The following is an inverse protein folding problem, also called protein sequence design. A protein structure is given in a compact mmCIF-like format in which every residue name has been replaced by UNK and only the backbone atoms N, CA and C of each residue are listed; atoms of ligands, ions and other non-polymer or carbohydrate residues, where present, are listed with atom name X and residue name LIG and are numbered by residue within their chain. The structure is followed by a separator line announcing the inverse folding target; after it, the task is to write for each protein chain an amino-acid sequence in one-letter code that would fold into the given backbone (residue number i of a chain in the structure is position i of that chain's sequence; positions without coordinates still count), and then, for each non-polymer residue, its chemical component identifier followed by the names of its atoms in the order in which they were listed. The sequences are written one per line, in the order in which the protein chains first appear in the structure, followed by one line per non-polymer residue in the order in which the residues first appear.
data_IF_169129594907
#
_entry.id   IF_169129594907
#
_cell.length_a   1.000
_cell.length_b   1.000
_cell.length_c   1.000
_cell.angle_alpha   90.00
_cell.angle_beta   90.00
_cell.angle_gamma   90.00
#
_symmetry.space_group_name_H-M   'P 1'
#
loop_
_entity.id
_entity.type
_entity.pdbx_description
1 polymer ?
#
# COMPACT_ATOMS: atom_id res chain seq x y z
N UNK A 1 24.04 21.36 -14.18
CA UNK A 1 23.31 20.15 -14.09
C UNK A 1 22.83 19.92 -12.73
N UNK A 2 23.85 19.95 -11.79
CA UNK A 2 23.49 19.46 -10.12
C UNK A 2 21.83 20.36 -10.27
N UNK A 3 21.40 21.60 -9.96
CA UNK A 3 20.90 22.40 -9.76
C UNK A 3 19.42 22.16 -10.52
N UNK A 4 19.41 21.28 -11.40
CA UNK A 4 18.32 20.63 -13.07
C UNK A 4 17.41 19.55 -12.14
N UNK A 5 18.83 18.83 -11.81
CA UNK A 5 18.14 17.59 -10.72
C UNK A 5 17.11 17.72 -9.52
N UNK A 6 17.87 18.44 -8.63
CA UNK A 6 17.59 18.86 -7.50
C UNK A 6 15.73 19.46 -7.50
N UNK A 7 15.57 20.46 -8.69
CA UNK A 7 14.24 20.89 -8.52
C UNK A 7 13.38 19.89 -9.48
N UNK A 8 13.75 18.76 -10.06
CA UNK A 8 12.91 18.12 -10.39
C UNK A 8 12.79 16.86 -9.21
N UNK A 9 13.49 16.91 -8.34
CA UNK A 9 12.88 15.79 -7.15
C UNK A 9 11.92 16.59 -6.36
N UNK A 10 11.99 17.63 -5.69
CA UNK A 10 11.82 18.19 -5.16
C UNK A 10 10.05 18.85 -5.02
N UNK A 11 9.55 18.72 -6.56
CA UNK A 11 8.45 18.91 -7.51
C UNK A 11 8.14 17.30 -7.81
N UNK A 12 8.75 16.38 -7.81
CA UNK A 12 7.93 14.71 -7.47
C UNK A 12 7.82 14.51 -6.08
N UNK A 13 8.39 14.71 -5.25
CA UNK A 13 8.17 14.84 -3.42
C UNK A 13 6.45 15.87 -3.35
N UNK A 14 6.77 16.61 -4.16
CA UNK A 14 5.19 17.89 -3.54
C UNK A 14 4.09 17.10 -4.06
N UNK A 15 4.32 16.48 -5.80
CA UNK A 15 3.17 15.85 -6.20
C UNK A 15 2.63 14.93 -5.73
N UNK A 16 3.98 14.55 -5.11
CA UNK A 16 3.21 12.91 -4.56
C UNK A 16 3.15 13.43 -3.35
N UNK A 17 3.07 14.89 -1.94
CA UNK A 17 2.88 14.95 -0.89
C UNK A 17 0.94 15.61 -0.98
N UNK A 18 0.87 15.87 -2.20
CA UNK A 18 -0.48 16.52 -2.90
C UNK A 18 -1.20 15.56 -2.87
N UNK A 19 -0.66 14.60 -3.82
CA UNK A 19 -1.67 13.34 -3.99
C UNK A 19 -1.79 12.46 -3.02
N UNK A 20 -1.20 12.44 -2.03
CA UNK A 20 -1.20 11.67 -0.58
C UNK A 20 -2.39 12.31 0.24
N UNK A 21 -2.01 13.85 0.32
CA UNK A 21 -2.89 15.12 1.24
C UNK A 21 -4.46 14.67 0.50
N UNK A 22 -4.62 14.99 -0.83
CA UNK A 22 -5.90 14.44 -1.52
C UNK A 22 -6.61 13.10 -1.44
N UNK A 23 -5.97 11.92 -1.21
CA UNK A 23 -6.23 10.68 -1.10
C UNK A 23 -6.85 10.37 0.32
N UNK A 24 -6.08 11.19 1.75
CA UNK A 24 -6.18 11.07 2.93
C UNK A 24 -7.26 11.92 3.26
N UNK A 25 -8.03 12.91 2.35
CA UNK A 25 -8.88 14.11 2.91
C UNK A 25 -10.02 13.33 2.23
N UNK A 26 -9.98 12.29 0.87
CA UNK A 26 -11.07 11.73 0.06
C UNK A 26 -11.52 10.67 0.81
N UNK A 27 -10.54 9.97 1.33
CA UNK A 27 -10.68 8.60 2.31
C UNK A 27 -11.41 9.53 3.63
N UNK A 28 -10.49 10.43 4.41
CA UNK A 28 -11.69 10.52 5.87
C UNK A 28 -13.03 11.55 5.35
N UNK A 29 -13.19 12.17 4.08
CA UNK A 29 -14.56 12.27 3.41
C UNK A 29 -15.56 11.35 3.39
N UNK A 30 -15.31 9.96 3.10
CA UNK A 30 -15.85 8.95 2.56
C UNK A 30 -16.23 8.03 4.38
N UNK A 31 -14.90 8.00 5.07
CA UNK A 31 -15.54 7.36 6.01
C UNK A 31 -16.60 8.49 7.15
N UNK A 32 -16.38 9.47 6.97
CA UNK A 32 -17.16 11.05 7.50
C UNK A 32 -18.93 10.17 6.89
N UNK A 33 -19.26 10.17 5.77
CA UNK A 33 -20.13 10.00 4.44
C UNK A 33 -20.94 8.87 5.02
N UNK A 34 -20.16 7.32 5.08
CA UNK A 34 -20.89 6.55 6.21
C UNK A 34 -21.20 6.50 7.31
N UNK A 35 -21.43 7.51 7.81
CA UNK A 35 -21.42 7.70 9.38
C UNK A 35 -23.08 8.57 9.61
N UNK A 36 -22.98 8.89 8.05
CA UNK A 36 -24.38 10.02 8.24
C UNK A 36 -25.63 9.00 8.45
N UNK A 37 -25.47 7.78 7.34
CA UNK A 37 -26.57 7.07 7.35
C UNK A 37 -26.84 6.39 8.79
N UNK A 38 -25.75 5.74 9.51
CA UNK A 38 -25.47 4.89 10.47
C UNK A 38 -26.56 6.22 11.66
N UNK A 39 -26.20 7.45 11.72
CA UNK A 39 -26.96 8.36 12.40
C UNK A 39 -28.33 8.95 12.63
N UNK A 40 -28.52 8.49 11.08
CA UNK A 40 -30.02 8.82 10.98
C UNK A 40 -30.67 7.78 11.03
N UNK A 41 -30.16 6.28 10.93
CA UNK A 41 -30.88 5.20 11.14
C UNK A 41 -31.20 4.92 12.82
N UNK A 42 -30.28 5.85 13.33
CA UNK A 42 -30.62 5.63 14.98
C UNK A 42 -31.03 6.78 15.95
N UNK A 43 -31.81 7.76 14.71
CA UNK A 43 -32.17 8.64 15.32
C UNK A 43 -33.78 8.47 15.06
N UNK A 44 -34.36 7.36 13.61
CA UNK A 44 -35.20 7.18 13.53
C UNK A 44 -35.48 6.10 14.80
N UNK A 45 -34.79 5.61 15.52
CA UNK A 45 -35.06 4.46 16.65
C UNK A 45 -34.44 4.90 17.82
N UNK A 46 -34.61 5.65 18.34
CA UNK A 46 -34.40 6.86 19.55
C UNK A 46 -34.58 5.84 20.64
N UNK A 47 -34.88 5.02 20.82
CA UNK A 47 -34.91 4.39 22.22
C UNK A 47 -33.26 2.86 22.36
N UNK A 48 -32.87 2.97 21.14
CA UNK A 48 -32.11 2.05 20.75
C UNK A 48 -30.44 2.93 20.08
N UNK A 49 -31.01 4.68 20.45
CA UNK A 49 -29.86 5.27 19.40
C UNK A 49 -28.55 5.00 19.65
N UNK A 50 -27.96 5.33 21.15
CA UNK A 50 -26.93 5.40 21.55
C UNK A 50 -26.26 3.84 21.59
N UNK A 51 -26.99 2.50 21.80
CA UNK A 51 -26.71 0.99 21.35
C UNK A 51 -26.31 1.31 19.50
N UNK A 52 -27.23 2.00 18.71
CA UNK A 52 -26.92 1.68 17.51
C UNK A 52 -25.48 2.27 17.11
N UNK A 53 -25.28 3.62 17.57
CA UNK A 53 -24.01 4.52 17.15
C UNK A 53 -22.92 3.89 17.81
N UNK A 54 -23.06 2.98 19.01
CA UNK A 54 -22.20 3.16 19.72
C UNK A 54 -21.72 1.66 18.99
N UNK A 55 -22.00 0.65 18.97
CA UNK A 55 -22.12 -0.68 18.31
C UNK A 55 -21.59 -0.66 16.80
N UNK A 56 -21.92 0.39 15.71
CA UNK A 56 -22.55 0.53 14.45
C UNK A 56 -20.60 1.34 14.11
N UNK A 57 -20.22 2.11 15.30
CA UNK A 57 -19.30 3.00 14.58
C UNK A 57 -18.08 2.11 15.13
N UNK A 58 -17.78 1.20 15.95
CA UNK A 58 -17.42 0.10 16.58
C UNK A 58 -17.13 -0.63 15.24
N UNK A 59 -17.42 -1.53 14.96
CA UNK A 59 -17.94 -2.30 14.05
C UNK A 59 -17.82 -1.62 12.56
N UNK A 60 -18.31 -0.78 11.85
CA UNK A 60 -17.96 0.21 11.14
C UNK A 60 -15.83 0.41 11.66
N UNK A 61 -15.73 0.77 12.25
CA UNK A 61 -13.59 1.04 12.43
C UNK A 61 -13.28 -0.80 12.71
N UNK A 62 -13.94 -1.47 12.63
CA UNK A 62 -13.64 -2.91 12.80
C UNK A 62 -12.94 -3.63 11.68
N UNK A 63 -14.53 -3.10 10.50
CA UNK A 63 -14.00 -3.61 8.89
C UNK A 63 -13.84 -2.41 8.56
N UNK A 64 -13.09 -1.26 8.38
CA UNK A 64 -12.12 -0.37 8.09
C UNK A 64 -10.57 -0.94 8.11
N UNK A 65 -10.31 -1.02 9.66
CA UNK A 65 -9.04 -1.71 9.90
C UNK A 65 -8.97 -3.02 8.72
N UNK A 66 -9.78 -4.13 9.09
CA UNK A 66 -9.98 -5.40 8.45
C UNK A 66 -9.99 -5.36 7.02
N UNK A 67 -10.45 -4.73 6.27
CA UNK A 67 -10.62 -3.85 5.04
C UNK A 67 -9.08 -3.39 4.52
N UNK A 68 -8.19 -2.46 5.45
CA UNK A 68 -7.34 -1.69 5.33
C UNK A 68 -6.02 -2.64 5.28
N UNK A 69 -6.04 -3.67 5.93
CA UNK A 69 -4.96 -4.78 6.49
C UNK A 69 -5.06 -5.31 4.93
N UNK A 70 -6.22 -5.87 4.92
CA UNK A 70 -6.37 -6.64 3.23
C UNK A 70 -5.68 -5.98 1.76
N UNK A 71 -6.37 -4.68 2.12
CA UNK A 71 -5.36 -3.45 1.00
C UNK A 71 -4.14 -3.49 0.96
N UNK A 72 -3.82 -3.14 1.83
CA UNK A 72 -2.32 -3.50 2.36
C UNK A 72 -1.70 -4.43 1.94
N UNK A 73 -1.93 -5.70 1.81
CA UNK A 73 -1.22 -6.43 1.46
C UNK A 73 -1.60 -6.59 -0.05
N UNK A 74 -2.53 -6.58 -0.70
CA UNK A 74 -3.00 -6.56 -2.11
C UNK A 74 -1.84 -5.47 -2.50
N UNK A 75 -1.66 -4.31 -2.04
CA UNK A 75 -1.15 -3.01 -2.23
C UNK A 75 0.41 -3.27 -2.43
N UNK A 76 1.05 -3.74 -1.84
CA UNK A 76 2.57 -4.19 -2.09
C UNK A 76 2.78 -4.57 -3.32
N UNK A 77 3.82 -3.72 -4.02
CA UNK A 77 4.15 -3.85 -5.43
C UNK A 77 4.91 -5.03 -5.40
N UNK A 78 4.75 -5.41 -6.05
CA UNK A 78 5.54 -6.76 -6.79
C UNK A 78 7.06 -6.39 -7.47
N UNK A 79 8.04 -6.68 -7.60
CA UNK A 79 9.01 -6.23 -8.14
C UNK A 79 8.91 -7.00 -9.33
N UNK A 80 8.73 -7.09 -10.28
CA UNK A 80 8.97 -8.10 -11.48
C UNK A 80 10.15 -8.70 -11.19
N UNK A 81 10.48 -9.76 -11.06
CA UNK A 81 11.71 -10.55 -10.74
C UNK A 81 12.24 -10.56 -12.31
N UNK A 82 13.03 -9.30 -13.22
CA UNK A 82 13.48 -9.36 -13.95
C UNK A 82 14.15 -10.39 -14.19
N UNK A 83 13.74 -11.60 -14.69
CA UNK A 83 14.57 -13.32 -14.60
C UNK A 83 16.29 -12.87 -14.82
N UNK A 84 16.49 -13.32 -13.68
CA UNK A 84 17.98 -13.22 -13.20
C UNK A 84 18.82 -13.91 -14.13
N UNK A 85 18.60 -14.09 -15.39
CA UNK A 85 19.35 -14.66 -16.83
C UNK A 85 20.30 -13.62 -17.66
N UNK A 86 20.13 -12.59 -17.42
CA UNK A 86 20.36 -11.17 -18.15
C UNK A 86 21.44 -10.58 -17.33
N UNK A 87 22.01 -10.75 -15.97
CA UNK A 87 23.01 -9.80 -15.61
C UNK A 87 23.83 -10.52 -14.85
N UNK A 88 24.90 -11.43 -15.99
CA UNK A 88 25.92 -11.62 -14.96
C UNK A 88 26.71 -10.20 -15.59
N UNK A 89 27.82 -9.89 -14.26
CA UNK A 89 29.07 -9.29 -14.07
C UNK A 89 28.72 -7.43 -13.42
N UNK A 90 27.99 -7.67 -12.94
CA UNK A 90 27.80 -6.06 -12.33
C UNK A 90 27.07 -6.73 -10.67
N UNK A 91 27.71 -6.01 -9.98
CA UNK A 91 27.45 -6.18 -8.55
C UNK A 91 26.24 -5.31 -8.29
N UNK A 92 25.12 -5.72 -8.22
CA UNK A 92 23.78 -5.01 -7.69
C UNK A 92 24.32 -4.55 -5.86
N UNK A 93 24.27 -3.19 -6.14
CA UNK A 93 24.87 -3.26 -4.63
C UNK A 93 23.55 -3.91 -3.62
N UNK A 94 24.13 -4.58 -2.60
CA UNK A 94 23.16 -5.21 -1.62
C UNK A 94 21.93 -4.24 -0.91
N UNK A 95 22.21 -3.42 -0.80
CA UNK A 95 21.04 -2.09 -0.47
C UNK A 95 19.95 -2.14 -1.53
N UNK A 96 19.84 -2.65 -2.69
CA UNK A 96 18.61 -3.10 -3.63
C UNK A 96 18.05 -4.59 -2.91
N UNK A 97 18.02 -5.31 -1.50
CA UNK A 97 17.47 -6.20 -0.78
C UNK A 97 16.62 -5.00 -0.24
N UNK A 98 15.46 -4.52 -0.78
CA UNK A 98 13.87 -4.35 -0.67
C UNK A 98 13.57 -5.58 0.26
N UNK A 99 12.44 -5.17 1.10
CA UNK A 99 11.98 -6.14 2.24
C UNK A 99 11.50 -7.38 1.15
N UNK A 100 12.24 -8.51 0.74
CA UNK A 100 11.54 -9.15 -0.38
C UNK A 100 10.91 -10.12 1.13
N UNK A 101 11.18 -10.27 1.97
CA UNK A 101 11.05 -11.42 3.06
C UNK A 101 9.41 -10.52 2.77
N UNK A 102 8.40 -9.35 2.91
CA UNK A 102 7.90 -8.84 2.85
C UNK A 102 6.82 -8.95 1.85
N UNK A 103 7.46 -8.75 0.38
CA UNK A 103 7.06 -9.10 -0.87
C UNK A 103 6.40 -10.61 -0.74
N UNK A 104 7.37 -11.52 -0.70
CA UNK A 104 6.99 -12.82 -0.93
C UNK A 104 6.08 -13.10 0.41
N UNK A 105 6.23 -12.87 1.54
CA UNK A 105 5.13 -13.14 2.41
C UNK A 105 3.45 -12.74 1.81
N UNK A 106 3.47 -11.35 1.42
CA UNK A 106 2.25 -10.93 0.99
C UNK A 106 1.74 -11.38 -0.41
N UNK A 107 2.66 -12.34 -1.16
CA UNK A 107 2.74 -12.63 -2.43
C UNK A 107 2.03 -14.71 -2.23
N UNK A 108 2.26 -14.94 -1.16
CA UNK A 108 2.45 -16.21 -0.68
C UNK A 108 0.79 -16.07 -0.32
N UNK A 109 0.41 -14.96 1.08
CA UNK A 109 -0.57 -14.70 1.67
C UNK A 109 -1.56 -13.94 1.22
N UNK A 110 -1.66 -13.67 -0.11
CA UNK A 110 -2.95 -12.99 -1.04
C UNK A 110 -3.14 -14.32 -1.93
N UNK A 111 -2.01 -15.43 -2.32
CA UNK A 111 -2.37 -16.26 -3.00
C UNK A 111 -3.35 -17.43 -2.39
N UNK A 112 -3.18 -17.51 -0.85
CA UNK A 112 -3.40 -18.17 -0.62
C UNK A 112 -5.37 -17.86 -0.04
N UNK A 113 -5.21 -16.34 0.30
CA UNK A 113 -6.32 -15.91 1.02
C UNK A 113 -7.14 -15.71 -0.74
N UNK A 114 -6.77 -15.69 -1.52
CA UNK A 114 -7.32 -15.89 -3.04
C UNK A 114 -8.15 -17.07 -3.19
N UNK A 115 -7.07 -17.88 -3.13
CA UNK A 115 -7.40 -19.52 -3.29
C UNK A 115 -8.57 -20.28 -2.53
N UNK A 116 -8.19 -20.21 -0.88
CA UNK A 116 -9.06 -19.95 -0.06
C UNK A 116 -11.00 -19.68 -0.82
N UNK A 117 -10.85 -18.16 -0.54
CA UNK A 117 -11.72 -17.59 -0.99
C UNK A 117 -12.81 -18.03 -1.72
N UNK A 118 -11.95 -18.49 -2.95
CA UNK A 118 -12.39 -19.47 -4.03
C UNK A 118 -13.53 -20.55 -3.70
N UNK A 119 -12.77 -21.45 -3.33
CA UNK A 119 -12.92 -22.60 -2.55
C UNK A 119 -14.17 -22.70 -1.43
N UNK A 120 -13.90 -21.53 -0.60
CA UNK A 120 -14.47 -21.48 0.42
C UNK A 120 -16.06 -20.55 -0.09
N UNK A 121 -16.39 -19.89 -1.00
CA UNK A 121 -16.99 -18.71 -1.17
C UNK A 121 -18.37 -18.91 -0.76
N UNK A 122 -19.10 -20.67 -0.64
CA UNK A 122 -20.05 -20.39 -0.19
C UNK A 122 -20.30 -20.41 1.67
N UNK A 123 -19.44 -21.08 2.19
CA UNK A 123 -19.42 -20.59 3.81
C UNK A 123 -18.95 -19.35 3.99
N UNK A 124 -18.25 -18.35 3.59
CA UNK A 124 -18.07 -17.18 3.10
C UNK A 124 -19.03 -16.02 3.48
N UNK A 125 -19.89 -16.75 2.53
CA UNK A 125 -21.31 -15.85 2.31
C UNK A 125 -22.75 -16.69 3.50
N UNK A 126 -22.26 -17.62 3.79
CA UNK A 126 -23.47 -17.86 5.33
C UNK A 126 -22.79 -17.91 6.27
N UNK A 127 -21.38 -17.34 6.64
CA UNK A 127 -20.60 -16.47 7.58
C UNK A 127 -20.73 -15.44 7.62
N UNK A 128 -21.05 -14.61 6.41
CA UNK A 128 -21.30 -13.40 6.26
C UNK A 128 -22.98 -13.06 6.27
N UNK A 129 -23.77 -13.90 6.17
CA UNK A 129 -25.54 -13.73 6.68
C UNK A 129 -25.39 -14.01 7.88
N UNK A 130 -25.38 -14.89 9.09
CA UNK A 130 -24.97 -15.20 10.51
C UNK A 130 -24.26 -13.75 11.21
N UNK A 131 -23.63 -13.35 10.50
CA UNK A 131 -22.28 -12.34 11.47
C UNK A 131 -23.70 -10.82 10.93
N UNK A 132 -24.20 -10.82 9.80
CA UNK A 132 -25.43 -9.46 9.64
C UNK A 132 -26.46 -9.88 10.31
N UNK A 133 -26.77 -10.69 10.81
CA UNK A 133 -27.73 -11.29 11.48
C UNK A 133 -27.59 -10.85 13.19
N UNK A 134 -26.53 -11.34 13.55
CA UNK A 134 -26.02 -11.03 14.86
C UNK A 134 -26.13 -9.67 14.58
N UNK A 135 -25.02 -8.93 14.19
CA UNK A 135 -25.43 -7.72 14.08
C UNK A 135 -26.77 -6.58 14.08
N UNK A 136 -27.12 -7.27 13.08
CA UNK A 136 -28.78 -6.49 13.22
C UNK A 136 -29.66 -6.49 14.56
N UNK A 137 -29.39 -8.01 15.33
CA UNK A 137 -30.24 -8.00 16.79
C UNK A 137 -29.23 -7.04 17.55
N UNK A 138 -27.86 -6.86 17.26
CA UNK A 138 -27.21 -5.48 18.24
C UNK A 138 -27.14 -4.37 18.13
N UNK A 139 -28.11 -3.68 16.95
CA UNK A 139 -28.18 -2.31 16.16
C UNK A 139 -30.08 -2.23 16.46
N UNK A 140 -30.85 -3.12 16.91
CA UNK A 140 -32.23 -2.56 17.61
C UNK A 140 -33.23 -3.62 16.56
N UNK A 141 -32.46 -5.04 15.65
CA UNK A 141 -33.46 -5.88 15.38
C UNK A 141 -34.84 -5.44 14.37
N UNK A 142 -34.88 -4.05 14.58
CA UNK A 142 -35.64 -4.04 13.36
C UNK A 142 -35.74 -4.73 12.03
N UNK A 143 -36.76 -4.52 10.62
CA UNK A 143 -36.87 -4.77 9.75
C UNK A 143 -35.99 -4.60 8.99
N UNK A 144 -34.85 -3.29 8.80
CA UNK A 144 -34.15 -2.66 8.48
C UNK A 144 -32.45 -3.26 8.92
N UNK A 145 -32.63 -3.56 9.88
CA UNK A 145 -31.77 -3.58 10.62
C UNK A 145 -30.26 -4.88 9.91
N UNK A 146 -31.19 -6.04 9.49
CA UNK A 146 -30.04 -6.97 8.40
C UNK A 146 -29.42 -6.00 7.59
N UNK A 147 -30.27 -5.44 6.88
CA UNK A 147 -29.58 -4.29 5.40
C UNK A 147 -28.66 -3.67 5.96
N UNK A 148 -29.03 -2.73 7.03
CA UNK A 148 -27.76 -1.84 7.92
C UNK A 148 -26.52 -2.18 7.97
N UNK A 149 -26.86 -3.38 9.23
CA UNK A 149 -25.79 -3.96 8.96
C UNK A 149 -24.62 -4.55 8.05
N UNK A 150 -25.64 -5.32 7.06
CA UNK A 150 -24.55 -5.64 5.97
C UNK A 150 -23.79 -4.97 4.92
N UNK A 151 -24.69 -3.58 4.66
CA UNK A 151 -24.35 -2.28 3.80
C UNK A 151 -23.54 -1.55 4.25
N UNK A 152 -23.13 -1.32 5.93
CA UNK A 152 -22.33 -0.61 6.78
C UNK A 152 -20.82 -1.66 6.58
N UNK A 153 -21.41 -3.02 7.10
CA UNK A 153 -19.49 -3.62 6.81
C UNK A 153 -19.13 -3.86 5.45
N UNK A 154 -20.11 -3.90 4.65
CA UNK A 154 -19.54 -3.95 3.04
C UNK A 154 -18.61 -2.65 2.51
N UNK A 155 -19.60 -1.46 3.53
CA UNK A 155 -18.93 -0.16 3.13
C UNK A 155 -17.53 0.32 3.59
N UNK A 156 -17.71 -0.14 5.32
CA UNK A 156 -15.99 0.20 5.77
C UNK A 156 -15.35 -0.28 5.08
N UNK A 157 -15.39 -1.64 5.11
CA UNK A 157 -14.53 -3.21 4.64
C UNK A 157 -13.85 -2.72 3.30
N UNK A 158 -14.81 -2.11 2.38
CA UNK A 158 -14.46 -2.07 1.07
C UNK A 158 -13.75 -0.13 1.19
N UNK A 159 -14.06 0.71 1.82
CA UNK A 159 -13.16 1.90 2.15
C UNK A 159 -11.67 1.38 2.43
N UNK A 160 -11.93 0.97 3.62
CA UNK A 160 -10.34 0.22 4.36
C UNK A 160 -9.82 -0.26 3.20
N UNK A 161 -10.19 -1.26 2.54
CA UNK A 161 -9.08 -1.93 1.60
C UNK A 161 -8.88 -1.08 0.87
N UNK A 162 -9.61 0.25 -0.09
CA UNK A 162 -9.15 0.92 -1.04
C UNK A 162 -7.94 1.74 -0.62
N UNK A 163 -8.44 2.40 0.82
CA UNK A 163 -7.47 2.65 1.16
C UNK A 163 -6.29 2.58 1.53
N UNK A 164 -5.99 1.29 2.37
CA UNK A 164 -4.71 0.71 2.53
C UNK A 164 -4.29 0.28 1.41
N UNK A 165 -5.18 0.00 -0.10
CA UNK A 165 -3.87 -0.34 -1.28
C UNK A 165 -3.70 0.98 -1.62
N UNK A 166 -4.31 1.86 -1.90
CA UNK A 166 -4.06 3.21 -2.53
C UNK A 166 -2.70 3.54 -1.36
N UNK A 167 -2.88 3.72 -0.49
CA UNK A 167 -1.78 4.14 1.06
C UNK A 167 -0.32 3.34 0.05
N UNK A 168 -0.85 2.40 0.35
CA UNK A 168 0.45 0.97 0.50
C UNK A 168 1.25 0.96 -1.19
N UNK A 169 0.24 1.03 -2.42
CA UNK A 169 0.34 1.18 -3.71
C UNK A 169 1.70 2.15 -3.78
N UNK A 170 1.13 3.72 -3.43
CA UNK A 170 1.26 5.04 -3.83
C UNK A 170 2.63 5.08 -3.07
N UNK A 171 2.62 4.66 -1.90
CA UNK A 171 3.84 5.32 -0.87
C UNK A 171 5.18 4.01 -1.06
N UNK A 172 4.73 2.72 -1.22
CA UNK A 172 5.97 2.12 -1.62
C UNK A 172 6.10 2.22 -3.12
N UNK A 173 5.48 2.06 -4.28
CA UNK A 173 5.89 2.65 -5.54
C UNK A 173 6.88 3.68 -5.75
N UNK A 174 6.37 4.72 -4.51
CA UNK A 174 7.50 6.11 -5.01
C UNK A 174 8.56 5.93 -4.24
N UNK A 175 8.53 5.60 -3.03
CA UNK A 175 9.96 5.11 -2.50
C UNK A 175 10.40 4.06 -2.96
N UNK A 176 10.44 3.21 -3.87
CA UNK A 176 10.92 2.14 -4.71
C UNK A 176 11.85 3.45 -5.66
N UNK A 177 10.97 3.84 -6.62
CA UNK A 177 11.43 4.78 -7.34
C UNK A 177 12.36 5.77 -7.53
N UNK A 178 12.08 6.32 -6.14
CA UNK A 178 13.36 7.30 -5.72
C UNK A 178 14.00 6.83 -5.67
N UNK A 179 14.52 5.38 -4.78
CA UNK A 179 15.82 4.07 -4.54
C UNK A 179 16.74 3.83 -5.46
N UNK A 180 15.37 3.72 -6.37
CA UNK A 180 16.29 3.14 -7.73
C UNK A 180 17.05 4.19 -8.51
N UNK A 181 17.19 5.78 -8.68
CA UNK A 181 17.11 6.37 -9.15
C UNK A 181 18.84 6.92 -8.13
N UNK A 182 18.47 7.10 -7.09
CA UNK A 182 19.76 6.92 -6.13
C UNK A 182 20.86 6.14 -6.25
N UNK A 183 20.88 4.93 -6.50
CA UNK A 183 21.28 3.96 -7.01
C UNK A 183 22.05 4.13 -7.98
N UNK A 184 21.06 4.20 -8.99
CA UNK A 184 22.03 4.42 -10.12
C UNK A 184 23.17 5.45 -10.54
N UNK A 185 22.95 6.75 -10.08
CA UNK A 185 23.53 7.15 -9.63
C UNK A 185 24.90 7.10 -8.97
N UNK A 186 25.02 6.53 -7.73
CA UNK A 186 25.85 5.83 -7.01
C UNK A 186 26.83 4.73 -8.12
N UNK A 187 26.06 3.91 -8.81
CA UNK A 187 27.14 3.07 -9.77
C UNK A 187 27.12 3.81 -10.76
N UNK A 188 26.57 4.75 -11.60
CA UNK A 188 27.36 6.04 -12.59
C UNK A 188 29.07 6.41 -11.94
N UNK A 189 28.71 7.18 -10.44
CA UNK A 189 29.78 8.00 -10.21
C UNK A 189 30.98 6.59 -9.67
N UNK A 190 30.75 5.64 -9.34
CA UNK A 190 31.65 4.14 -9.22
C UNK A 190 32.03 4.07 -10.42
N UNK A 191 31.60 3.75 -11.44
CA UNK A 191 31.96 3.62 -12.41
C UNK A 191 33.27 4.81 -13.15
N UNK A 192 32.62 5.60 -13.02
CA UNK A 192 33.31 7.42 -13.16
C UNK A 192 34.60 7.24 -12.35
N UNK A 193 34.57 6.89 -11.25
CA UNK A 193 35.83 6.90 -10.74
C UNK A 193 36.74 5.48 -10.85
N UNK A 194 36.20 4.54 -11.34
CA UNK A 194 37.12 3.34 -11.97
C UNK A 194 37.87 4.11 -13.23
N UNK A 195 36.93 4.63 -14.40
CA UNK A 195 37.37 5.19 -15.44
C UNK A 195 39.07 6.07 -15.46
N UNK A 196 38.60 6.79 -14.42
CA UNK A 196 39.66 7.69 -13.69
C UNK A 196 40.59 7.38 -13.44
N UNK A 197 40.61 6.38 -12.51
CA UNK A 197 41.58 5.61 -11.71
C UNK A 197 42.39 4.94 -12.81
N UNK A 198 42.08 4.48 -13.35
CA UNK A 198 42.67 3.86 -14.92
C UNK A 198 43.14 4.74 -15.83
N UNK A 199 42.85 5.43 -16.26
CA UNK A 199 43.40 6.63 -17.36
C UNK A 199 44.29 7.48 -16.45
N UNK A 200 44.36 7.52 -15.06
CA UNK A 200 45.17 7.85 -14.23
C UNK A 200 46.77 6.76 -13.98
N UNK A 201 46.63 5.35 -14.40
CA UNK A 201 47.56 4.70 -13.84
C UNK A 201 48.20 4.57 -15.39
N UNK A 202 47.64 4.19 -16.58
CA UNK A 202 48.12 4.66 -17.85
C UNK A 202 48.61 5.63 -18.05
N UNK A 203 48.30 6.89 -17.67
CA UNK A 203 49.10 8.46 -17.67
C UNK A 203 50.95 8.21 -17.20
N UNK A 204 50.72 7.59 -15.71
CA UNK A 204 52.16 7.24 -14.80
C UNK A 204 53.01 6.39 -15.12
N UNK A 205 52.23 5.25 -16.30
CA UNK A 205 52.53 3.72 -16.72
C UNK A 205 53.63 4.55 -17.89
N UNK A 206 52.92 5.37 -18.82
CA UNK A 206 53.54 6.22 -19.84
C UNK A 206 54.31 7.35 -19.52
N UNK A 207 54.77 8.06 -18.26
CA UNK A 207 55.43 8.81 -18.05
C UNK A 207 56.75 8.05 -17.16
N UNK A 208 56.88 6.90 -16.92
CA UNK A 208 57.59 6.13 -16.50
C UNK A 208 58.54 5.63 -17.71
N UNK A 209 58.00 4.79 -18.43
CA UNK A 209 58.67 4.25 -19.53
C UNK A 209 59.24 5.36 -20.83
N UNK A 210 58.56 6.69 -21.04
CA UNK A 210 59.08 7.62 -21.38
C UNK A 210 60.17 8.30 -21.20
N UNK A 211 60.59 7.98 -19.76
CA UNK A 211 61.68 8.01 -19.10
C UNK A 211 63.03 7.33 -19.07
N UNK A 212 62.97 5.70 -19.53
CA UNK A 212 64.43 4.71 -19.51
C UNK A 212 64.61 5.10 -21.12
#
# INVERSE_FOLDING_TARGET
MAQQGEISAERSVDIFLNALKKLSVGGAFLIVAGAVPLVIYGLANRSHFLQIVGVGSMVSAAAAVAGGFAGFLFGIPRSAQVDEVASSNLSRPALLRVNTNLEQISDWLTKILVGVSLVQLPHIADAGRRLTAVLADAIGGDPGSIGMAGSMLVYYLGNGFLGGYYLTRTTLTTVFAVSDVQIRDIDDRVRRAEERSEEALEKVERAVDGSR
#
